data_IF_041193194689
#
_entry.id   IF_041193194689
#
_cell.length_a   1.000
_cell.length_b   1.000
_cell.length_c   1.000
_cell.angle_alpha   90.00
_cell.angle_beta   90.00
_cell.angle_gamma   90.00
#
_symmetry.space_group_name_H-M   'P 1'
#
loop_
_entity.id
_entity.type
_entity.pdbx_description
1 polymer ?
#
# COMPACT_ATOMS: atom_id res chain seq x y z
N UNK A 1 -30.14 16.88 35.07
CA UNK A 1 -30.35 15.71 34.60
C UNK A 1 -29.20 15.49 32.80
N UNK A 2 -28.29 15.18 32.74
CA UNK A 2 -27.07 15.22 31.35
C UNK A 2 -27.44 14.41 30.81
N UNK A 3 -28.04 13.94 30.14
CA UNK A 3 -28.39 13.16 29.03
C UNK A 3 -27.09 13.39 27.88
N UNK A 4 -26.29 12.34 28.32
CA UNK A 4 -25.19 11.67 27.65
C UNK A 4 -25.55 11.13 26.41
N UNK A 5 -25.64 12.07 25.13
CA UNK A 5 -25.94 12.00 23.78
C UNK A 5 -24.79 10.80 22.89
N UNK A 6 -24.18 9.80 23.86
CA UNK A 6 -23.75 8.82 22.64
C UNK A 6 -24.67 8.20 21.76
N UNK A 7 -24.99 8.91 20.95
CA UNK A 7 -25.65 8.50 19.48
C UNK A 7 -25.42 7.41 18.81
N UNK A 8 -26.02 6.70 18.24
CA UNK A 8 -25.95 5.04 17.82
C UNK A 8 -25.40 5.84 16.53
N UNK A 9 -26.33 6.50 16.18
CA UNK A 9 -25.61 6.81 14.86
C UNK A 9 -24.12 7.62 14.23
N UNK A 10 -23.22 8.24 15.30
CA UNK A 10 -21.78 8.66 15.25
C UNK A 10 -20.99 7.19 15.37
N UNK A 11 -21.46 5.75 15.89
CA UNK A 11 -20.62 4.86 15.83
C UNK A 11 -20.57 3.98 14.50
N UNK A 12 -22.00 3.97 13.97
CA UNK A 12 -22.23 3.69 12.73
C UNK A 12 -21.69 4.50 11.19
N UNK A 13 -21.84 5.91 11.22
CA UNK A 13 -20.98 6.42 10.28
C UNK A 13 -19.37 6.65 10.59
N UNK A 14 -18.98 6.19 11.48
CA UNK A 14 -17.66 6.17 11.25
C UNK A 14 -17.30 4.70 10.96
N UNK A 15 -17.82 3.67 11.41
CA UNK A 15 -18.07 2.24 11.10
C UNK A 15 -17.71 2.12 9.15
N UNK A 16 -18.35 2.88 8.77
CA UNK A 16 -19.12 2.72 6.95
C UNK A 16 -17.67 3.67 6.37
N UNK A 17 -17.32 4.92 7.25
CA UNK A 17 -16.19 5.25 7.00
C UNK A 17 -14.61 4.89 6.87
N UNK A 18 -14.65 3.90 7.89
CA UNK A 18 -13.21 3.26 7.79
C UNK A 18 -13.40 1.83 6.88
N UNK A 19 -14.71 1.06 6.70
CA UNK A 19 -15.19 0.39 5.92
C UNK A 19 -14.80 0.60 4.25
N UNK A 20 -15.29 1.86 4.52
CA UNK A 20 -14.94 2.46 2.04
C UNK A 20 -13.65 2.47 2.43
N UNK A 21 -12.70 3.22 3.62
CA UNK A 21 -11.30 3.64 3.07
C UNK A 21 -10.85 2.26 3.16
N UNK A 22 -10.74 1.05 4.23
CA UNK A 22 -9.93 0.18 3.65
C UNK A 22 -10.31 -0.96 2.74
N UNK A 23 -11.74 -0.84 2.25
CA UNK A 23 -11.99 -1.18 0.61
C UNK A 23 -10.88 -0.63 -0.39
N UNK A 24 -10.73 1.21 -0.07
CA UNK A 24 -10.14 1.50 -1.44
C UNK A 24 -8.71 1.57 -1.48
N UNK A 25 -8.45 1.31 -0.39
CA UNK A 25 -6.82 1.55 0.05
C UNK A 25 -6.29 0.00 0.58
N UNK A 26 -7.35 -1.39 0.12
CA UNK A 26 -6.67 -2.44 0.94
C UNK A 26 -5.34 -3.03 0.21
N UNK A 27 -5.31 -2.74 -1.07
CA UNK A 27 -3.61 -3.50 -0.93
C UNK A 27 -2.30 -2.61 -1.25
N UNK A 28 -2.60 -1.06 -1.19
CA UNK A 28 -1.54 -0.08 -0.63
C UNK A 28 -1.07 -0.40 0.75
N UNK A 29 -2.54 -0.64 1.55
CA UNK A 29 -1.71 -0.97 2.95
C UNK A 29 -1.21 -2.54 3.22
N UNK A 30 -1.42 -3.50 2.03
CA UNK A 30 -1.16 -4.73 2.36
C UNK A 30 0.22 -4.84 1.93
N UNK A 31 0.36 -3.85 0.64
CA UNK A 31 2.20 -3.83 0.47
C UNK A 31 2.96 -2.66 1.31
N UNK A 32 2.14 -1.54 1.58
CA UNK A 32 2.98 -1.58 3.16
C UNK A 32 3.43 -2.01 4.47
N UNK A 33 1.90 -2.71 4.70
CA UNK A 33 2.41 -3.99 5.96
C UNK A 33 3.48 -5.25 5.76
N UNK A 34 3.71 -5.27 4.74
CA UNK A 34 4.55 -6.26 3.93
C UNK A 34 5.73 -6.09 3.70
N UNK A 35 6.05 -4.82 3.05
CA UNK A 35 7.60 -3.67 2.99
C UNK A 35 7.88 -3.93 4.56
N UNK A 36 7.15 -3.34 5.46
CA UNK A 36 7.59 -3.23 7.10
C UNK A 36 8.02 -4.23 7.62
N UNK A 37 6.80 -5.57 7.48
CA UNK A 37 7.15 -6.79 8.13
C UNK A 37 8.45 -7.78 7.42
N UNK A 38 8.75 -7.27 6.18
CA UNK A 38 9.98 -8.19 5.60
C UNK A 38 10.98 -7.06 6.14
N UNK A 39 11.21 -6.06 5.85
CA UNK A 39 12.50 -5.61 6.39
C UNK A 39 12.78 -6.31 8.05
N UNK A 40 11.43 -5.65 8.88
CA UNK A 40 11.63 -5.93 10.19
C UNK A 40 12.43 -7.47 10.17
N UNK A 41 11.60 -8.41 9.69
CA UNK A 41 12.48 -9.82 9.91
C UNK A 41 13.52 -9.47 8.72
N UNK A 42 14.28 -9.18 8.28
CA UNK A 42 15.61 -9.26 7.55
C UNK A 42 16.47 -8.66 8.59
N UNK A 43 15.89 -7.74 9.89
CA UNK A 43 16.90 -7.40 10.58
C UNK A 43 17.11 -8.59 11.89
N UNK A 44 16.68 -9.76 11.84
CA UNK A 44 16.50 -11.13 12.53
C UNK A 44 17.29 -12.22 11.51
N UNK A 45 17.29 -11.99 10.39
CA UNK A 45 17.52 -13.17 9.48
C UNK A 45 18.78 -13.73 9.36
N UNK A 46 19.36 -14.98 9.79
CA UNK A 46 20.31 -15.38 10.02
C UNK A 46 21.28 -15.66 8.54
N UNK A 47 20.69 -15.49 7.42
CA UNK A 47 21.71 -15.99 6.09
C UNK A 47 21.07 -14.99 4.61
N UNK A 48 22.09 -14.86 3.96
CA UNK A 48 21.31 -13.89 3.53
C UNK A 48 20.95 -14.49 1.87
N UNK A 49 20.43 -16.10 2.11
CA UNK A 49 19.48 -16.43 1.58
C UNK A 49 18.40 -16.70 2.04
N UNK A 50 17.99 -16.39 3.11
CA UNK A 50 16.96 -15.81 3.90
C UNK A 50 16.21 -14.96 3.70
N UNK A 51 16.97 -13.61 3.35
CA UNK A 51 16.98 -12.25 2.99
C UNK A 51 16.06 -12.29 1.51
N UNK A 52 16.76 -13.27 0.42
CA UNK A 52 16.51 -13.43 -1.01
C UNK A 52 15.47 -14.11 -0.83
N UNK A 53 15.13 -15.05 -0.15
CA UNK A 53 13.81 -16.40 -0.33
C UNK A 53 12.62 -15.42 0.48
N UNK A 54 12.90 -14.73 1.44
CA UNK A 54 11.32 -13.99 1.77
C UNK A 54 11.24 -13.03 1.01
N UNK A 55 12.09 -12.23 0.63
CA UNK A 55 12.06 -10.80 -0.53
C UNK A 55 11.30 -11.39 -1.85
N UNK A 56 11.68 -12.27 -2.49
CA UNK A 56 11.07 -13.32 -3.64
C UNK A 56 9.84 -13.39 -3.67
N UNK A 57 9.57 -14.33 -2.41
CA UNK A 57 8.33 -14.62 -2.46
C UNK A 57 7.36 -13.66 -1.80
N UNK A 58 7.48 -12.58 -1.21
CA UNK A 58 6.42 -11.52 -1.07
C UNK A 58 6.47 -11.05 -1.98
N UNK A 59 7.46 -10.71 -2.57
CA UNK A 59 6.93 -9.64 -3.82
C UNK A 59 6.19 -10.52 -5.32
N UNK A 60 6.43 -11.81 -5.17
CA UNK A 60 5.56 -12.44 -6.02
C UNK A 60 4.52 -12.22 -5.51
N UNK A 61 3.84 -12.74 -4.06
CA UNK A 61 2.72 -12.78 -3.60
C UNK A 61 1.91 -11.74 -3.88
N UNK A 62 2.72 -10.38 -3.76
CA UNK A 62 2.65 -8.69 -4.07
C UNK A 62 1.87 -9.19 -5.75
N UNK A 63 2.86 -9.53 -6.43
CA UNK A 63 2.46 -9.14 -7.82
C UNK A 63 1.48 -10.26 -8.27
N UNK A 64 0.97 -11.19 -7.58
CA UNK A 64 -0.01 -12.22 -7.83
C UNK A 64 -1.28 -11.49 -7.52
N UNK A 65 -1.15 -10.78 -5.98
CA UNK A 65 -2.16 -9.99 -5.82
C UNK A 65 -2.51 -8.95 -6.55
N UNK A 66 -1.51 -8.35 -7.40
CA UNK A 66 -1.66 -7.40 -8.42
C UNK A 66 -2.60 -7.99 -9.49
N UNK A 67 -2.11 -8.75 -9.90
CA UNK A 67 -2.83 -9.83 -11.12
C UNK A 67 -4.28 -9.95 -10.66
N UNK A 68 -4.34 -10.82 -9.52
CA UNK A 68 -5.71 -10.99 -9.18
C UNK A 68 -7.17 -9.66 -8.55
N UNK A 69 -6.36 -8.29 -8.32
CA UNK A 69 -7.29 -7.42 -8.46
C UNK A 69 -6.93 -6.12 -9.16
N UNK A 70 -7.44 -5.99 -10.44
CA UNK A 70 -6.96 -5.59 -11.64
C UNK A 70 -8.01 -4.32 -11.85
N UNK A 71 -9.08 -4.85 -11.05
CA UNK A 71 -10.14 -3.24 -10.79
C UNK A 71 -9.75 -2.46 -9.61
N UNK A 72 -8.66 -2.64 -8.94
CA UNK A 72 -7.99 -1.75 -7.58
C UNK A 72 -7.56 -0.59 -8.00
N UNK A 73 -7.13 -0.72 -9.20
CA UNK A 73 -5.73 0.61 -9.61
C UNK A 73 -6.41 1.25 -10.28
N UNK A 74 -6.35 2.68 -10.29
CA UNK A 74 -7.11 3.41 -10.88
C UNK A 74 -7.02 3.74 -12.05
N UNK A 75 -6.06 3.74 -12.66
CA UNK A 75 -5.17 3.77 -14.19
C UNK A 75 -3.80 3.00 -14.45
N UNK A 76 -3.32 3.02 -15.18
CA UNK A 76 -1.84 1.96 -15.72
C UNK A 76 -1.08 2.95 -14.82
N UNK A 77 -1.30 4.14 -14.62
CA UNK A 77 0.34 5.06 -13.68
C UNK A 77 -0.19 4.54 -12.36
N UNK A 78 -1.16 4.21 -11.64
CA UNK A 78 -1.14 3.65 -10.35
C UNK A 78 -0.60 2.35 -10.27
N UNK A 79 -1.41 1.71 -11.62
CA UNK A 79 -0.73 0.02 -11.48
C UNK A 79 0.99 0.24 -11.48
N UNK A 80 1.99 1.11 -12.59
CA UNK A 80 2.97 1.11 -12.68
C UNK A 80 3.30 1.50 -11.29
N UNK A 81 3.07 2.47 -10.50
CA UNK A 81 3.42 3.27 -9.53
C UNK A 81 3.78 2.02 -8.14
N UNK A 82 2.56 1.12 -8.12
CA UNK A 82 3.02 0.17 -7.38
C UNK A 82 3.42 -1.02 -7.36
N UNK A 83 3.72 -1.13 -8.70
CA UNK A 83 4.88 -2.23 -9.42
C UNK A 83 6.39 -1.52 -9.50
N UNK A 84 6.82 -0.62 -9.45
CA UNK A 84 8.36 0.09 -9.23
C UNK A 84 8.20 -0.07 -7.59
N UNK A 85 7.44 0.19 -6.40
CA UNK A 85 7.60 -0.36 -4.83
C UNK A 85 8.18 -1.71 -4.73
N UNK A 86 7.20 -2.84 -5.77
CA UNK A 86 7.81 -4.22 -5.85
C UNK A 86 8.96 -4.36 -6.29
N UNK A 87 9.08 -3.59 -7.25
CA UNK A 87 10.37 -3.72 -7.63
C UNK A 87 12.02 -3.31 -6.84
N UNK A 88 11.66 -1.91 -6.39
CA UNK A 88 12.46 -1.99 -5.05
C UNK A 88 12.85 -2.64 -3.93
N UNK A 89 11.62 -3.53 -3.77
CA UNK A 89 11.56 -4.63 -2.65
C UNK A 89 12.59 -5.76 -3.07
N UNK A 90 12.52 -6.07 -4.53
CA UNK A 90 13.11 -7.15 -4.92
C UNK A 90 14.69 -6.84 -5.12
N UNK A 91 14.70 -5.57 -5.38
CA UNK A 91 16.02 -5.40 -5.49
C UNK A 91 17.21 -5.30 -4.81
N UNK A 92 16.50 -4.73 -3.25
CA UNK A 92 16.79 -4.85 -2.32
C UNK A 92 17.36 -6.06 -1.73
N UNK A 93 16.10 -7.36 -1.90
CA UNK A 93 16.25 -8.68 -1.13
C UNK A 93 17.36 -9.23 -2.28
N UNK A 94 17.47 -8.94 -3.51
CA UNK A 94 19.17 -10.03 -3.98
C UNK A 94 20.05 -8.78 -3.86
N UNK A 95 20.43 -7.81 -3.94
CA UNK A 95 21.12 -6.57 -3.60
C UNK A 95 21.77 -6.36 -2.66
N UNK A 96 21.45 -7.18 -1.02
CA UNK A 96 21.46 -6.67 0.30
C UNK A 96 22.75 -6.07 0.55
N UNK A 97 23.71 -6.06 -0.19
CA UNK A 97 25.65 -5.44 0.38
C UNK A 97 25.56 -4.24 0.61
N UNK A 98 24.42 -2.86 0.40
CA UNK A 98 24.84 -1.62 0.20
C UNK A 98 24.20 -0.72 0.98
N UNK A 99 23.30 -1.70 1.81
CA UNK A 99 22.00 -0.13 2.91
C UNK A 99 22.11 -0.43 4.20
N UNK A 100 22.34 0.74 4.92
CA UNK A 100 22.53 0.30 6.14
C UNK A 100 20.36 0.52 7.04
N UNK A 101 20.74 -0.52 7.84
CA UNK A 101 19.29 -0.96 8.31
C UNK A 101 17.86 0.46 8.08
N UNK A 102 18.53 1.62 8.17
CA UNK A 102 17.58 2.34 8.48
C UNK A 102 17.19 3.12 7.17
N UNK A 103 18.13 2.99 5.97
CA UNK A 103 17.37 3.96 4.69
C UNK A 103 16.40 2.53 4.14
N UNK A 104 15.93 1.77 4.63
CA UNK A 104 14.97 1.06 4.33
C UNK A 104 13.48 1.87 4.71
N UNK A 105 13.48 2.24 5.87
CA UNK A 105 12.66 3.17 6.63
C UNK A 105 12.39 4.17 5.90
N UNK A 106 13.13 4.96 5.28
CA UNK A 106 13.06 5.80 4.24
C UNK A 106 12.70 5.95 3.20
N UNK A 107 12.87 4.88 2.36
CA UNK A 107 11.84 4.17 1.42
C UNK A 107 10.79 3.68 1.58
N UNK A 108 10.24 3.31 2.55
CA UNK A 108 8.55 3.17 2.66
C UNK A 108 8.14 3.89 2.89
N UNK A 109 8.49 4.90 3.51
CA UNK A 109 7.62 6.52 4.05
C UNK A 109 7.43 7.12 2.54
N UNK A 110 8.87 7.17 1.97
CA UNK A 110 8.75 7.95 0.81
C UNK A 110 7.63 7.61 -0.42
N UNK A 111 7.45 6.06 -0.48
CA UNK A 111 6.77 5.21 -1.22
C UNK A 111 5.48 5.89 -0.90
N UNK A 112 4.92 5.35 1.04
CA UNK A 112 3.93 5.91 1.00
C UNK A 112 3.44 7.47 0.76
N UNK A 113 3.91 8.13 0.40
CA UNK A 113 4.24 9.56 0.99
C UNK A 113 3.74 9.59 -0.96
N UNK A 114 4.61 9.47 -1.93
CA UNK A 114 4.35 9.29 -3.35
C UNK A 114 3.21 8.43 -3.90
N UNK A 115 2.37 7.13 -3.57
CA UNK A 115 1.89 6.53 -3.78
C UNK A 115 0.38 6.78 -3.28
N UNK A 116 0.64 7.27 -1.78
CA UNK A 116 -0.67 7.57 -1.03
C UNK A 116 -0.89 9.08 -1.85
N UNK A 117 -0.29 10.30 -1.88
CA UNK A 117 -0.54 11.08 -2.51
C UNK A 117 -1.32 10.81 -3.94
N UNK A 118 -0.88 10.22 -5.07
CA UNK A 118 -1.19 9.87 -6.06
C UNK A 118 -2.50 9.21 -6.16
N UNK A 119 -2.43 8.47 -5.62
CA UNK A 119 -4.06 7.50 -5.29
C UNK A 119 -5.13 8.43 -4.74
N UNK A 120 -4.69 9.44 -3.73
CA UNK A 120 -5.67 10.19 -3.03
C UNK A 120 -5.81 11.73 -3.91
N UNK A 121 -4.91 11.90 -4.93
CA UNK A 121 -5.02 13.18 -5.88
C UNK A 121 -6.39 12.35 -6.81
N UNK A 122 -5.63 11.03 -7.80
CA UNK A 122 -6.59 10.15 -8.48
C UNK A 122 -8.38 10.18 -7.73
N UNK A 123 -8.26 9.62 -6.76
CA UNK A 123 -9.53 9.67 -6.24
C UNK A 123 -10.34 10.76 -6.15
N UNK A 124 -9.66 11.56 -5.82
CA UNK A 124 -10.40 12.76 -5.34
C UNK A 124 -10.90 13.91 -6.68
N UNK A 125 -10.47 13.45 -7.88
CA UNK A 125 -11.37 13.48 -9.58
C UNK A 125 -12.22 13.50 -9.55
N UNK A 126 -13.49 14.85 -9.62
CA UNK A 126 -14.64 14.22 -9.84
C UNK A 126 -14.71 13.72 -11.16
N UNK A 127 -15.87 12.70 -11.10
CA UNK A 127 -16.30 11.84 -12.27
C UNK A 127 -16.55 12.98 -13.34
N UNK A 128 -15.53 13.19 -14.40
CA UNK A 128 -16.03 13.90 -15.53
C UNK A 128 -17.53 13.44 -15.87
N UNK A 129 -18.51 14.83 -15.73
CA UNK A 129 -19.51 14.24 -16.45
C UNK A 129 -19.43 14.40 -17.79
N UNK A 130 -19.95 12.98 -18.46
CA UNK A 130 -20.88 13.08 -19.71
C UNK A 130 -21.98 13.88 -19.66
N UNK A 131 -21.98 15.27 -19.73
CA UNK A 131 -22.86 15.85 -20.47
C UNK A 131 -22.90 15.87 -22.06
N UNK A 132 -23.61 15.06 -22.55
CA UNK A 132 -23.80 14.83 -24.31
C UNK A 132 -23.83 16.70 -24.43
N UNK A 133 -23.35 17.22 -25.32
CA UNK A 133 -23.44 18.17 -26.33
C UNK A 133 -24.43 17.74 -26.84
N UNK A 134 -25.75 18.56 -26.54
CA UNK A 134 -26.89 18.89 -27.54
C UNK A 134 -26.71 19.96 -28.97
#
# INVERSE_FOLDING_TARGET
MNYSSDTPGAARQRNNRFATFTARWHYSLVMLAAHLGVFHAWMYAPSRTAIVVIGVFVCAALVLYMLLVPHYFANGMDRLAHGMVILDLLLEALLPVIHDHYGFYLCAVAFAAIVGWHRAWVLSRPAVSDTPQE
#
